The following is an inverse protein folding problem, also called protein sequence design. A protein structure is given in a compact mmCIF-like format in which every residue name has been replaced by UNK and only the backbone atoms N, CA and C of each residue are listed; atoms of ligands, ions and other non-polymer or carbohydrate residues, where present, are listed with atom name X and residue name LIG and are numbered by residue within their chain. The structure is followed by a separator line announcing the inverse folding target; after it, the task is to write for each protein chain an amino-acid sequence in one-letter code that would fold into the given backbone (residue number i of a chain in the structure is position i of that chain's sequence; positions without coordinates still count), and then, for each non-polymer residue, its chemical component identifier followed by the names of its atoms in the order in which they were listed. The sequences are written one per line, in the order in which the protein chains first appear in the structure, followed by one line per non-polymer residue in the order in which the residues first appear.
data_IF_512366845793
#
_entry.id   IF_512366845793
#
_cell.length_a   1.000
_cell.length_b   1.000
_cell.length_c   1.000
_cell.angle_alpha   90.00
_cell.angle_beta   90.00
_cell.angle_gamma   90.00
#
_symmetry.space_group_name_H-M   'P 1'
#
loop_
_entity.id
_entity.type
_entity.pdbx_description
1 polymer ?
#
# COMPACT_ATOMS: atom_id res chain seq x y z
N UNK A 1 -1.96 31.69 18.01
CA UNK A 1 -1.55 30.99 18.87
C UNK A 1 -0.99 29.91 18.39
N UNK A 2 0.28 29.36 18.44
CA UNK A 2 0.71 28.41 17.80
C UNK A 2 1.05 27.45 19.03
N UNK A 3 -0.03 26.60 19.57
CA UNK A 3 0.19 25.58 20.16
C UNK A 3 1.44 24.58 19.92
N UNK A 4 2.15 24.81 21.21
CA UNK A 4 3.39 23.90 21.22
C UNK A 4 3.06 22.50 21.33
N UNK A 5 3.37 21.48 20.04
CA UNK A 5 3.02 20.50 20.02
C UNK A 5 3.65 19.33 20.97
N UNK A 6 3.24 19.27 22.03
CA UNK A 6 3.54 18.06 23.06
C UNK A 6 4.10 16.94 22.71
N UNK A 7 5.28 16.45 22.39
CA UNK A 7 6.22 15.66 21.72
C UNK A 7 5.47 14.42 22.84
N UNK A 8 4.80 13.25 22.06
CA UNK A 8 4.24 12.05 22.42
C UNK A 8 5.81 10.94 23.03
N UNK A 9 6.86 11.22 22.58
CA UNK A 9 7.88 10.66 22.72
C UNK A 9 8.10 10.39 24.36
N UNK A 10 8.16 9.09 24.75
CA UNK A 10 8.44 8.82 26.59
C UNK A 10 6.73 8.43 26.89
N UNK A 11 5.97 8.96 26.10
CA UNK A 11 4.18 8.48 26.83
C UNK A 11 4.22 6.86 26.65
N UNK A 12 3.77 6.23 27.19
CA UNK A 12 2.87 4.76 27.52
C UNK A 12 1.61 4.77 26.80
N UNK A 13 0.88 3.84 25.70
CA UNK A 13 0.14 3.96 25.32
C UNK A 13 -0.51 2.33 25.37
N UNK A 14 -1.85 2.18 25.88
CA UNK A 14 -2.37 1.16 26.59
C UNK A 14 -1.34 0.52 27.47
N UNK A 15 -1.09 0.98 28.17
CA UNK A 15 -0.13 0.77 29.41
C UNK A 15 0.78 -0.64 29.07
N UNK A 16 1.16 -0.23 27.68
CA UNK A 16 1.84 -1.57 27.21
C UNK A 16 3.23 -0.85 26.51
N UNK A 17 2.89 -0.05 25.39
CA UNK A 17 3.59 0.64 24.41
C UNK A 17 4.43 2.16 24.73
N UNK A 18 5.75 1.74 25.12
CA UNK A 18 6.48 3.04 25.37
C UNK A 18 6.59 3.80 23.92
N UNK A 19 6.36 5.08 23.30
CA UNK A 19 6.85 5.74 22.59
C UNK A 19 7.89 6.28 22.25
N UNK A 20 8.78 5.73 21.50
CA UNK A 20 10.45 6.01 21.62
C UNK A 20 10.54 7.45 20.35
N UNK A 21 9.89 6.77 19.24
CA UNK A 21 10.30 8.14 17.67
C UNK A 21 9.20 7.49 17.22
N UNK A 22 9.32 9.39 16.55
CA UNK A 22 7.95 9.23 15.50
C UNK A 22 8.70 8.39 14.27
N UNK A 23 8.25 7.97 13.56
CA UNK A 23 8.91 7.03 12.23
C UNK A 23 8.05 7.30 10.73
N UNK A 24 6.80 7.96 11.19
CA UNK A 24 5.28 7.82 10.18
C UNK A 24 4.73 9.50 9.95
N UNK A 25 4.39 9.93 9.44
CA UNK A 25 3.15 10.98 10.08
C UNK A 25 2.40 10.99 8.32
N UNK A 26 1.07 10.19 8.46
CA UNK A 26 0.46 10.50 7.93
C UNK A 26 -0.49 11.18 7.76
N UNK A 27 -1.85 11.81 6.89
CA UNK A 27 -2.94 12.38 7.07
C UNK A 27 -3.94 12.24 7.92
N UNK A 28 -4.65 10.94 8.49
CA UNK A 28 -5.21 10.62 9.54
C UNK A 28 -4.43 10.14 10.91
N UNK A 29 -3.18 9.25 10.34
CA UNK A 29 -2.08 8.64 11.67
C UNK A 29 -0.89 9.34 11.97
N UNK A 30 -0.42 9.34 12.68
CA UNK A 30 1.06 9.32 13.45
C UNK A 30 1.18 7.85 13.75
N UNK A 31 2.57 7.52 13.02
CA UNK A 31 3.14 5.91 13.56
C UNK A 31 4.79 6.50 14.24
N UNK A 32 4.48 5.68 15.26
CA UNK A 32 5.88 5.98 16.03
C UNK A 32 6.10 4.30 16.41
N UNK A 33 7.45 4.29 16.16
CA UNK A 33 8.05 3.33 17.07
C UNK A 33 8.28 2.97 18.30
N UNK A 34 7.79 1.98 18.66
CA UNK A 34 7.10 1.65 20.42
C UNK A 34 8.25 0.58 21.17
N UNK A 35 8.22 0.52 22.36
CA UNK A 35 8.95 -0.62 22.82
C UNK A 35 7.79 -1.45 23.64
N UNK A 36 7.38 -2.35 22.99
CA UNK A 36 6.50 -3.50 23.71
C UNK A 36 6.97 -3.88 25.05
N UNK A 37 6.57 -3.41 26.09
CA UNK A 37 6.76 -3.72 27.66
C UNK A 37 6.78 -4.78 28.34
N UNK A 38 5.77 -5.85 27.89
CA UNK A 38 5.24 -7.08 27.85
C UNK A 38 6.66 -7.90 26.57
N UNK A 39 6.71 -8.12 25.91
CA UNK A 39 7.67 -8.73 25.31
C UNK A 39 8.94 -8.39 25.05
N UNK A 40 9.30 -7.08 25.61
CA UNK A 40 10.31 -6.56 25.07
C UNK A 40 10.85 -5.90 24.02
N UNK A 41 10.21 -6.17 22.85
CA UNK A 41 10.34 -6.37 21.13
C UNK A 41 10.15 -5.16 20.94
N UNK A 42 10.37 -4.05 19.81
CA UNK A 42 10.10 -2.93 19.22
C UNK A 42 9.38 -3.36 18.08
N UNK A 43 7.82 -2.45 17.96
CA UNK A 43 6.81 -2.57 17.57
C UNK A 43 6.29 -1.06 16.64
N UNK A 44 5.76 -1.26 15.79
CA UNK A 44 4.98 0.12 15.23
C UNK A 44 4.13 0.42 16.21
N UNK A 45 3.48 2.00 16.66
CA UNK A 45 1.89 1.73 17.14
C UNK A 45 1.76 3.43 15.97
N UNK A 46 0.57 3.02 15.67
CA UNK A 46 0.16 3.66 14.64
C UNK A 46 -1.18 4.27 15.40
N UNK A 47 -1.32 5.60 15.60
CA UNK A 47 -2.20 6.39 16.36
C UNK A 47 -3.21 7.05 15.76
N UNK A 48 -4.30 7.57 15.95
CA UNK A 48 -4.96 8.09 15.14
C UNK A 48 -4.75 10.12 15.37
N UNK A 49 -4.79 10.31 14.74
CA UNK A 49 -4.66 11.89 14.98
C UNK A 49 -5.88 12.49 16.08
N UNK A 50 -5.40 13.81 16.93
CA UNK A 50 -6.71 13.99 17.71
C UNK A 50 -7.70 14.71 16.85
N UNK A 51 -7.81 15.11 15.61
CA UNK A 51 -8.51 16.02 15.02
C UNK A 51 -9.41 15.27 14.36
N UNK A 52 -9.50 14.05 14.38
CA UNK A 52 -10.18 12.55 13.91
C UNK A 52 -10.65 12.19 14.64
N UNK A 53 -10.70 12.46 16.26
CA UNK A 53 -11.33 11.73 17.08
C UNK A 53 -12.74 11.64 17.62
N UNK A 54 -13.18 12.60 16.91
CA UNK A 54 -14.75 13.20 16.78
C UNK A 54 -15.23 12.89 15.80
N UNK A 55 -14.79 12.21 14.41
CA UNK A 55 -15.44 11.92 13.53
C UNK A 55 -15.27 10.03 13.82
N UNK A 56 -16.78 10.02 13.35
CA UNK A 56 -17.33 8.83 13.35
C UNK A 56 -16.82 8.13 12.25
N UNK A 57 -17.05 8.29 11.21
CA UNK A 57 -16.11 7.85 10.18
C UNK A 57 -14.68 7.37 10.09
N UNK A 58 -13.95 8.50 10.78
CA UNK A 58 -12.81 8.03 10.99
C UNK A 58 -12.19 6.86 12.12
N UNK A 59 -12.74 7.07 13.06
CA UNK A 59 -13.47 6.09 13.71
C UNK A 59 -13.66 4.28 13.33
N UNK A 60 -14.80 4.33 13.03
CA UNK A 60 -14.91 3.58 12.66
C UNK A 60 -14.37 2.74 11.20
N UNK A 61 -13.71 3.47 10.32
CA UNK A 61 -12.38 2.98 9.46
C UNK A 61 -11.54 2.35 10.30
N UNK A 62 -11.15 2.76 11.32
CA UNK A 62 -10.03 2.84 11.77
C UNK A 62 -9.61 1.09 12.59
N UNK A 63 -11.59 1.25 13.64
CA UNK A 63 -11.61 0.37 14.03
C UNK A 63 -11.32 -1.08 12.81
N UNK A 64 -12.58 -0.80 11.64
CA UNK A 64 -12.03 -1.78 10.46
C UNK A 64 -11.28 -2.51 10.28
N UNK A 65 -9.77 -1.45 10.24
CA UNK A 65 -8.37 -2.12 9.49
C UNK A 65 -8.38 -3.07 10.88
N UNK A 66 -8.08 -2.59 12.22
CA UNK A 66 -8.02 -3.25 13.36
C UNK A 66 -8.78 -4.86 12.72
N UNK A 67 -9.88 -4.76 12.80
CA UNK A 67 -10.53 -6.48 12.77
C UNK A 67 -10.02 -7.04 11.62
N UNK A 68 -9.97 -6.41 10.44
CA UNK A 68 -9.39 -7.13 9.80
C UNK A 68 -7.69 -7.60 9.97
N UNK A 69 -7.05 -6.51 10.13
CA UNK A 69 -5.92 -6.82 10.38
C UNK A 69 -5.52 -8.24 11.46
N UNK A 70 -6.34 -8.14 12.39
CA UNK A 70 -6.15 -9.28 12.91
C UNK A 70 -6.64 -10.88 12.49
N UNK A 71 -7.38 -10.97 12.19
CA UNK A 71 -7.43 -12.29 10.86
C UNK A 71 -6.71 -12.50 10.13
N UNK A 72 -5.71 -11.35 9.49
CA UNK A 72 -4.86 -12.24 8.23
C UNK A 72 -2.72 -12.40 9.31
N UNK A 73 -3.01 -13.43 8.58
CA UNK A 73 -1.79 -14.34 8.91
C UNK A 73 -1.19 -14.24 8.18
N UNK A 74 0.07 -13.97 7.42
CA UNK A 74 0.12 -14.13 6.08
C UNK A 74 1.84 -13.10 5.95
N UNK A 75 2.86 -13.88 5.63
CA UNK A 75 4.44 -13.53 5.78
C UNK A 75 4.17 -12.32 4.89
N UNK A 76 3.63 -11.76 4.04
CA UNK A 76 3.75 -10.90 3.36
C UNK A 76 2.79 -9.97 3.44
N UNK A 77 2.42 -9.98 4.92
CA UNK A 77 1.12 -8.89 5.34
C UNK A 77 1.88 -8.56 6.49
N UNK A 78 1.97 -7.25 7.06
CA UNK A 78 2.20 -6.58 8.61
C UNK A 78 1.15 -7.57 9.57
N UNK A 79 1.77 -7.57 10.39
CA UNK A 79 1.27 -8.36 11.35
C UNK A 79 0.28 -7.64 12.35
N UNK A 80 -1.30 -7.62 12.97
CA UNK A 80 -1.52 -7.09 13.97
C UNK A 80 -0.85 -7.55 15.38
N UNK A 81 -0.47 -6.89 16.51
CA UNK A 81 0.03 -7.29 17.42
C UNK A 81 -1.08 -6.96 18.65
N UNK A 82 -1.52 -5.71 18.49
CA UNK A 82 -2.48 -5.08 19.43
C UNK A 82 -3.47 -4.24 19.12
N UNK A 83 -4.57 -3.79 19.59
CA UNK A 83 -5.31 -2.50 19.33
C UNK A 83 -6.10 -1.69 20.10
N UNK A 84 -6.31 -0.90 20.60
CA UNK A 84 -6.91 -0.12 21.69
C UNK A 84 -7.23 1.60 21.31
N UNK A 85 -7.61 1.69 22.88
CA UNK A 85 -7.76 3.48 22.69
C UNK A 85 -6.57 4.08 23.90
N UNK A 86 -6.67 5.06 23.96
CA UNK A 86 -5.71 5.58 24.54
C UNK A 86 -6.39 6.44 25.70
N UNK A 87 -5.67 5.72 27.64
CA UNK A 87 -6.77 6.59 28.06
C UNK A 87 -7.24 8.01 28.23
N UNK A 88 -6.17 8.91 28.08
CA UNK A 88 -5.64 10.23 27.87
C UNK A 88 -6.35 10.70 27.29
N UNK A 89 -6.62 10.60 26.16
CA UNK A 89 -7.53 11.37 24.38
C UNK A 89 -8.51 10.52 23.40
N UNK A 90 -8.50 9.34 24.33
CA UNK A 90 -9.60 8.18 23.69
C UNK A 90 -9.49 7.62 21.93
N UNK A 91 -7.93 8.13 21.92
CA UNK A 91 -7.32 8.25 20.47
C UNK A 91 -6.94 6.47 20.12
N UNK A 92 -8.12 6.11 19.47
CA UNK A 92 -7.60 4.36 18.58
C UNK A 92 -6.11 4.44 18.18
N UNK A 93 -5.60 2.97 18.37
CA UNK A 93 -4.12 3.17 17.85
C UNK A 93 -3.91 1.44 17.48
N UNK A 94 -3.43 1.51 16.53
CA UNK A 94 -3.17 -0.36 16.28
C UNK A 94 -1.29 -0.36 16.45
N UNK A 95 -0.62 -1.51 17.36
CA UNK A 95 0.20 -1.66 17.27
C UNK A 95 0.71 -2.90 16.28
N UNK A 96 1.21 -2.79 15.19
CA UNK A 96 1.56 -3.93 14.05
C UNK A 96 3.20 -4.16 14.09
N UNK A 97 3.76 -5.19 14.03
CA UNK A 97 5.39 -5.75 13.63
C UNK A 97 5.77 -4.61 12.87
N UNK A 98 7.03 -4.23 13.95
CA UNK A 98 8.27 -2.90 13.15
C UNK A 98 9.03 -3.78 12.19
N UNK A 99 9.07 -3.47 10.90
CA UNK A 99 9.59 -3.20 9.47
C UNK A 99 10.85 -2.86 9.81
N UNK A 100 11.95 -3.81 9.83
CA UNK A 100 13.37 -2.97 9.71
C UNK A 100 13.74 -2.42 8.10
N UNK A 101 13.15 -2.37 7.29
CA UNK A 101 13.65 -1.77 6.03
C UNK A 101 13.53 -0.75 5.52
N UNK A 102 13.07 -0.63 4.49
CA UNK A 102 12.77 0.68 3.03
C UNK A 102 11.98 0.36 2.52
N UNK A 103 10.67 1.37 1.96
CA UNK A 103 9.16 0.99 1.10
C UNK A 103 10.35 1.23 -0.22
N UNK A 104 9.38 0.20 -0.86
CA UNK A 104 9.77 0.46 -2.73
C UNK A 104 9.70 1.90 -3.30
N UNK A 105 9.07 2.70 -2.73
CA UNK A 105 9.00 4.46 -3.04
C UNK A 105 10.73 4.74 -2.54
N UNK A 106 11.12 4.40 -1.31
CA UNK A 106 12.45 4.46 -0.74
C UNK A 106 13.26 3.96 -2.31
N UNK A 107 13.42 2.70 -2.79
CA UNK A 107 14.02 1.99 -3.46
C UNK A 107 13.89 2.70 -5.13
N UNK A 108 12.78 3.00 -5.74
CA UNK A 108 12.96 3.55 -6.36
C UNK A 108 13.61 4.68 -6.87
N UNK A 109 13.29 6.06 -5.59
CA UNK A 109 13.99 6.81 -5.07
C UNK A 109 15.44 6.90 -5.04
N UNK A 110 15.92 5.93 -4.47
CA UNK A 110 17.39 5.91 -4.39
C UNK A 110 18.15 5.06 -5.70
N UNK A 111 17.30 4.25 -6.22
CA UNK A 111 18.06 3.41 -7.47
C UNK A 111 17.34 4.11 -8.63
N UNK A 112 16.33 4.70 -8.97
CA UNK A 112 16.34 5.02 -10.02
C UNK A 112 14.83 3.86 -10.77
N UNK A 113 15.48 2.84 -11.12
CA UNK A 113 14.52 1.56 -11.16
C UNK A 113 14.86 0.12 -10.70
N UNK A 114 14.50 -0.93 -11.20
CA UNK A 114 14.92 -1.96 -10.38
C UNK A 114 14.76 -2.80 -11.23
N UNK A 115 16.21 -3.73 -11.45
CA UNK A 115 16.17 -4.84 -12.65
C UNK A 115 15.23 -6.59 -12.19
N UNK A 116 14.57 -6.04 -13.87
CA UNK A 116 13.42 -6.89 -13.98
C UNK A 116 13.62 -8.45 -13.31
N UNK A 117 14.68 -9.11 -12.88
CA UNK A 117 14.48 -10.56 -12.19
C UNK A 117 13.80 -10.02 -10.28
N UNK A 118 14.03 -8.83 -9.61
CA UNK A 118 13.71 -8.32 -8.70
C UNK A 118 12.84 -7.57 -8.81
N UNK A 119 12.40 -7.23 -9.29
CA UNK A 119 11.02 -6.53 -9.53
C UNK A 119 9.85 -7.42 -9.80
N UNK A 120 10.22 -8.53 -11.00
CA UNK A 120 9.37 -9.53 -10.82
C UNK A 120 9.07 -10.07 -9.06
N UNK A 121 9.94 -10.42 -8.60
CA UNK A 121 10.32 -11.43 -7.06
C UNK A 121 9.33 -10.57 -6.07
N UNK A 122 9.67 -9.19 -6.34
CA UNK A 122 9.15 -8.60 -5.31
C UNK A 122 7.80 -8.21 -5.57
N UNK A 123 6.80 -8.20 -6.83
CA UNK A 123 5.61 -8.57 -7.34
C UNK A 123 5.06 -9.42 -6.96
N UNK A 124 5.77 -10.78 -7.37
CA UNK A 124 5.06 -11.86 -6.87
C UNK A 124 4.65 -12.33 -5.18
N UNK A 125 6.16 -11.97 -4.58
CA UNK A 125 5.75 -11.71 -2.95
C UNK A 125 4.43 -10.81 -3.06
N UNK A 126 4.57 -9.67 -3.01
CA UNK A 126 3.32 -8.42 -2.92
C UNK A 126 2.17 -9.18 -3.12
N UNK A 127 1.72 -10.09 -4.46
CA UNK A 127 0.94 -10.51 -4.64
C UNK A 127 0.65 -11.80 -4.03
N UNK A 128 1.32 -12.49 -3.37
CA UNK A 128 1.00 -13.75 -2.20
C UNK A 128 0.26 -12.76 -1.28
N UNK A 129 0.65 -11.81 -0.85
CA UNK A 129 0.22 -10.71 0.54
C UNK A 129 -1.57 -10.69 0.46
N UNK A 130 -1.32 -9.87 -1.03
CA UNK A 130 -2.66 -9.33 -1.90
C UNK A 130 -3.90 -10.79 -1.92
N UNK A 131 -3.13 -12.07 -2.24
CA UNK A 131 -3.96 -12.84 -2.32
C UNK A 131 -4.50 -13.18 -0.71
N UNK A 132 -4.05 -13.63 0.24
CA UNK A 132 -4.30 -13.74 1.30
C UNK A 132 -5.24 -12.80 1.91
N UNK A 133 -5.42 -11.41 1.34
CA UNK A 133 -5.77 -10.03 1.92
C UNK A 133 -7.18 -10.04 1.72
N UNK A 134 -7.26 -11.03 -0.12
CA UNK A 134 -8.38 -10.98 -0.61
C UNK A 134 -9.45 -11.92 -0.80
N UNK A 135 -8.77 -13.20 -0.04
CA UNK A 135 -9.01 -14.46 0.88
C UNK A 135 -9.95 -13.93 1.97
N UNK A 136 -9.35 -13.21 2.61
CA UNK A 136 -10.10 -12.72 3.78
C UNK A 136 -11.68 -11.59 3.41
N UNK A 137 -11.76 -11.38 2.27
CA UNK A 137 -12.38 -10.32 2.00
C UNK A 137 -12.82 -8.80 1.66
N UNK A 138 -11.59 -9.08 2.16
CA UNK A 138 -11.09 -7.92 1.86
C UNK A 138 -10.13 -7.00 0.88
N UNK A 139 -10.45 -5.47 0.56
CA UNK A 139 -9.77 -4.89 -0.44
C UNK A 139 -8.60 -4.41 0.10
N UNK A 140 -7.24 -4.13 -0.70
CA UNK A 140 -6.22 -3.38 -0.05
C UNK A 140 -7.09 -1.77 -0.40
N UNK A 141 -7.36 -1.54 -1.47
CA UNK A 141 -7.51 -0.25 -2.01
C UNK A 141 -6.40 1.13 -1.89
N UNK A 142 -5.46 0.88 -1.14
CA UNK A 142 -4.34 1.85 -1.36
C UNK A 142 -2.77 1.43 -1.38
N UNK A 143 -2.27 0.55 -2.54
CA UNK A 143 -1.73 0.00 -3.21
C UNK A 143 -0.71 0.67 -3.95
N UNK A 144 0.45 1.33 -2.81
CA UNK A 144 1.62 1.85 -3.72
C UNK A 144 3.22 1.61 -3.33
N UNK A 145 3.99 2.16 -4.21
CA UNK A 145 5.30 1.64 -3.65
C UNK A 145 5.44 2.27 -2.32
N UNK A 146 4.92 3.09 -1.74
CA UNK A 146 5.00 3.96 -0.70
C UNK A 146 4.71 2.94 0.84
N UNK A 147 3.67 1.72 0.66
CA UNK A 147 2.66 0.74 1.16
C UNK A 147 3.14 -0.43 1.07
N UNK A 148 4.38 -0.36 0.40
CA UNK A 148 4.64 -1.44 0.40
C UNK A 148 6.46 -2.14 0.75
N UNK A 149 6.87 -2.46 1.55
CA UNK A 149 8.27 -2.87 2.77
C UNK A 149 8.73 -3.96 2.53
N UNK A 150 10.61 -3.42 2.09
CA UNK A 150 11.12 -4.58 1.95
C UNK A 150 11.98 -4.65 2.65
N UNK A 151 11.95 -5.71 3.71
CA UNK A 151 12.55 -6.64 4.92
C UNK A 151 13.46 -7.46 4.63
N UNK A 152 14.72 -7.20 5.48
CA UNK A 152 15.79 -7.62 5.17
C UNK A 152 15.63 -9.35 5.28
N UNK A 153 16.12 -10.33 5.06
CA UNK A 153 15.76 -11.41 5.12
C UNK A 153 17.32 -12.16 4.65
N UNK A 154 17.47 -13.39 5.65
CA UNK A 154 18.44 -14.17 5.68
C UNK A 154 18.84 -14.83 4.55
N UNK A 155 18.27 -14.97 3.11
CA UNK A 155 18.32 -14.68 1.86
C UNK A 155 18.86 -14.36 1.11
N UNK A 156 19.12 -14.51 0.11
CA UNK A 156 19.28 -13.29 -1.19
C UNK A 156 18.27 -12.23 -1.40
N UNK A 157 16.98 -12.52 -1.19
CA UNK A 157 15.94 -11.55 -1.77
C UNK A 157 15.15 -11.05 -0.44
N UNK A 158 14.96 -9.38 -0.41
CA UNK A 158 14.30 -9.70 0.67
C UNK A 158 12.40 -9.70 0.84
N UNK A 159 12.06 -9.86 1.89
CA UNK A 159 10.85 -9.91 2.50
C UNK A 159 10.12 -9.15 2.24
N UNK A 160 9.20 -9.29 1.32
CA UNK A 160 8.15 -8.28 0.70
C UNK A 160 7.09 -7.73 1.75
N UNK A 161 6.62 -6.71 2.28
CA UNK A 161 5.49 -6.74 3.33
C UNK A 161 4.40 -6.20 2.91
N UNK A 162 3.08 -6.46 2.71
CA UNK A 162 2.05 -5.12 2.87
C UNK A 162 1.87 -4.13 3.89
N UNK A 163 1.51 -3.11 4.07
CA UNK A 163 1.67 -2.22 4.96
C UNK A 163 0.33 -1.19 4.79
N UNK A 164 -0.80 -0.78 5.74
CA UNK A 164 -1.64 -0.11 5.77
C UNK A 164 -2.80 0.10 4.42
N UNK A 165 -3.40 -0.42 5.17
CA UNK A 165 -5.03 -0.80 4.61
C UNK A 165 -5.93 -0.07 4.23
N UNK A 166 -6.15 0.79 3.02
CA UNK A 166 -6.79 1.81 2.55
C UNK A 166 -8.07 1.99 3.45
N UNK A 167 -8.73 1.56 4.14
CA UNK A 167 -9.56 1.48 4.69
C UNK A 167 -9.82 3.05 5.22
N UNK A 168 -9.02 3.77 5.16
CA UNK A 168 -9.19 5.40 5.14
C UNK A 168 -9.91 5.80 3.56
N UNK A 169 -10.13 4.98 2.53
CA UNK A 169 -10.42 6.14 1.21
C UNK A 169 -11.63 5.35 0.97
N UNK A 170 -12.12 5.36 1.79
CA UNK A 170 -13.88 4.17 1.06
C UNK A 170 -15.05 5.03 2.38
N UNK A 171 -16.03 5.68 1.08
CA UNK A 171 -17.22 6.02 0.98
C UNK A 171 -17.00 7.14 0.63
N UNK A 172 -17.07 7.66 -0.20
CA UNK A 172 -17.15 9.34 -1.03
C UNK A 172 -16.13 10.15 -1.31
N UNK A 173 -14.67 9.32 -1.31
CA UNK A 173 -13.83 9.95 -1.92
C UNK A 173 -13.58 9.69 -3.58
N UNK A 174 -13.98 9.02 -4.34
CA UNK A 174 -14.48 9.16 -5.91
C UNK A 174 -15.31 10.29 -5.70
N UNK A 175 -16.24 10.84 -5.01
CA UNK A 175 -16.30 12.13 -5.28
C UNK A 175 -15.27 12.84 -5.39
N UNK A 176 -15.41 13.09 -7.27
CA UNK A 176 -15.05 14.39 -7.64
C UNK A 176 -15.47 15.65 -6.28
N UNK A 177 -14.74 15.96 -5.12
CA UNK A 177 -15.15 16.73 -5.00
C UNK A 177 -15.39 18.36 -5.54
N UNK A 178 -16.66 18.94 -5.79
CA UNK A 178 -16.92 20.23 -6.57
C UNK A 178 -15.83 21.42 -6.35
N UNK A 179 -14.77 20.95 -5.75
CA UNK A 179 -13.82 22.27 -4.80
C UNK A 179 -12.63 21.25 -5.58
N UNK A 180 -12.03 20.63 -6.30
CA UNK A 180 -10.78 20.42 -6.83
C UNK A 180 -9.66 19.52 -6.12
N UNK A 181 -9.99 18.87 -4.84
CA UNK A 181 -9.15 18.14 -3.85
C UNK A 181 -9.50 17.00 -3.96
N UNK A 182 -8.97 15.86 -4.45
CA UNK A 182 -8.50 14.70 -4.64
C UNK A 182 -7.62 14.16 -3.68
N UNK A 183 -8.33 13.28 -2.42
CA UNK A 183 -7.86 12.73 -1.48
C UNK A 183 -7.35 11.62 -1.74
N UNK A 184 -5.44 11.51 -2.16
CA UNK A 184 -5.20 9.90 -2.54
C UNK A 184 -4.06 10.32 -3.61
N UNK A 185 -3.71 9.97 -4.14
CA UNK A 185 -2.57 9.60 -5.37
C UNK A 185 -3.36 8.64 -6.35
N UNK A 186 -4.14 9.76 -7.14
CA UNK A 186 -4.46 9.53 -8.60
C UNK A 186 -3.37 8.16 -9.35
N UNK A 187 -2.33 8.57 -8.85
CA UNK A 187 -1.38 7.43 -9.86
C UNK A 187 -1.72 6.34 -9.92
N UNK A 188 -2.05 5.88 -8.12
CA UNK A 188 -2.46 3.80 -8.60
C UNK A 188 -3.96 3.55 -9.09
N UNK A 189 -4.71 4.31 -9.04
CA UNK A 189 -6.23 4.26 -9.04
C UNK A 189 -6.45 3.90 -10.81
N UNK A 190 -7.61 2.57 -9.95
CA UNK A 190 -8.10 1.69 -11.07
C UNK A 190 -9.04 2.65 -11.62
N UNK A 191 -9.55 2.77 -13.48
CA UNK A 191 -10.91 3.25 -13.98
C UNK A 191 -11.97 3.66 -13.36
N UNK A 192 -12.40 1.75 -12.99
CA UNK A 192 -13.92 2.00 -12.44
C UNK A 192 -14.00 2.51 -11.42
N UNK A 193 -12.86 3.09 -10.25
CA UNK A 193 -13.29 3.99 -8.81
C UNK A 193 -13.07 5.50 -9.89
N UNK A 194 -12.42 5.77 -10.47
CA UNK A 194 -12.69 7.19 -11.35
C UNK A 194 -14.08 7.04 -12.15
N UNK A 195 -14.64 6.04 -12.51
CA UNK A 195 -16.08 6.39 -12.44
C UNK A 195 -17.41 6.27 -11.77
N UNK A 196 -16.50 6.02 -10.20
CA UNK A 196 -17.39 5.77 -9.20
C UNK A 196 -18.33 4.73 -9.26
N UNK A 197 -17.58 3.46 -9.51
CA UNK A 197 -18.10 2.10 -9.74
C UNK A 197 -17.74 1.22 -8.71
N UNK A 198 -18.46 0.15 -8.43
CA UNK A 198 -18.15 -0.35 -7.04
C UNK A 198 -17.16 -1.32 -7.36
N UNK A 199 -16.07 -1.81 -6.37
CA UNK A 199 -14.80 -1.84 -7.23
C UNK A 199 -14.52 -3.69 -6.41
N UNK A 200 -13.83 -4.19 -7.28
CA UNK A 200 -13.29 -5.54 -6.51
C UNK A 200 -12.08 -5.58 -5.95
N UNK A 201 -11.61 -6.89 -5.95
CA UNK A 201 -10.15 -7.25 -5.76
C UNK A 201 -9.76 -6.80 -7.48
N UNK A 202 -10.02 -7.03 -8.47
CA UNK A 202 -9.45 -6.58 -9.47
C UNK A 202 -8.65 -4.73 -9.86
N UNK A 203 -9.36 -4.28 -9.02
CA UNK A 203 -8.76 -2.72 -8.55
C UNK A 203 -7.45 -2.90 -8.18
N UNK A 204 -7.12 -3.44 -7.38
CA UNK A 204 -5.96 -3.96 -6.32
C UNK A 204 -4.88 -4.50 -7.14
N UNK A 205 -5.41 -5.31 -8.11
CA UNK A 205 -4.55 -6.04 -9.42
C UNK A 205 -3.75 -4.70 -10.24
N UNK A 206 -4.54 -3.68 -10.62
CA UNK A 206 -4.83 -2.60 -11.23
C UNK A 206 -3.57 -2.09 -11.07
N UNK A 207 -3.71 -1.39 -9.54
CA UNK A 207 -3.00 -0.68 -8.55
C UNK A 207 -1.08 -1.43 -8.72
N UNK A 208 -1.17 -3.25 -8.33
CA UNK A 208 -0.26 -3.50 -8.93
C UNK A 208 0.83 -3.52 -10.15
N UNK A 209 -0.04 -3.48 -10.97
CA UNK A 209 0.33 -4.05 -12.44
C UNK A 209 0.80 -2.03 -12.34
N UNK A 210 0.53 -1.03 -11.90
CA UNK A 210 1.21 0.15 -11.92
C UNK A 210 2.66 0.30 -11.40
N UNK A 211 2.77 0.11 -10.05
CA UNK A 211 3.70 -0.68 -9.33
C UNK A 211 4.65 -0.93 -9.70
N UNK A 212 4.17 -2.23 -10.75
CA UNK A 212 5.15 -2.72 -11.48
C UNK A 212 6.19 -2.51 -12.58
N UNK A 213 5.40 -1.68 -13.11
CA UNK A 213 5.54 -0.74 -13.91
C UNK A 213 6.95 0.39 -13.77
N UNK A 214 6.08 1.12 -12.46
CA UNK A 214 6.95 1.46 -11.94
C UNK A 214 8.29 1.50 -11.15
N UNK A 215 7.86 0.03 -10.71
CA UNK A 215 9.73 -0.74 -10.51
C UNK A 215 10.93 -0.58 -11.52
N UNK A 216 9.49 -1.04 -12.80
CA UNK A 216 10.98 -1.29 -14.24
C UNK A 216 11.48 0.13 -14.31
N UNK A 217 10.77 0.97 -14.64
CA UNK A 217 11.19 2.07 -15.52
C UNK A 217 11.52 3.33 -14.45
N UNK A 218 11.19 3.54 -12.88
CA UNK A 218 11.40 4.65 -12.68
C UNK A 218 10.01 5.61 -12.65
N UNK A 219 9.22 5.44 -13.30
CA UNK A 219 8.30 6.29 -13.79
C UNK A 219 6.61 5.37 -13.62
N UNK A 220 5.66 5.83 -13.19
CA UNK A 220 4.16 5.16 -13.69
C UNK A 220 3.88 5.31 -14.96
N UNK A 221 3.02 4.08 -15.22
CA UNK A 221 2.63 3.97 -16.98
C UNK A 221 2.08 5.22 -17.41
N UNK A 222 1.60 6.22 -16.51
CA UNK A 222 0.60 6.96 -17.07
C UNK A 222 1.14 8.93 -15.89
N UNK A 223 1.17 9.95 -16.33
CA UNK A 223 1.77 10.77 -15.37
C UNK A 223 1.38 12.27 -16.64
N UNK A 224 0.92 13.43 -15.58
CA UNK A 224 -0.01 14.25 -16.42
C UNK A 224 0.46 15.40 -15.52
N UNK A 225 0.91 16.57 -15.92
CA UNK A 225 0.90 17.53 -14.82
C UNK A 225 -0.90 18.25 -13.99
N UNK A 226 -1.57 17.77 -14.91
CA UNK A 226 -2.78 18.16 -14.49
C UNK A 226 -3.33 16.60 -13.55
N UNK A 227 -4.42 17.22 -12.71
CA UNK A 227 -5.31 15.99 -12.93
C UNK A 227 -6.24 15.21 -13.21
N UNK A 228 -6.82 16.10 -14.39
CA UNK A 228 -7.90 15.44 -15.15
C UNK A 228 -7.41 14.59 -16.22
N UNK A 229 -5.85 15.18 -16.85
CA UNK A 229 -5.03 14.55 -17.77
C UNK A 229 -4.69 13.45 -17.01
N UNK A 230 -4.59 12.59 -16.18
CA UNK A 230 -4.16 11.51 -15.75
C UNK A 230 -5.48 10.93 -15.38
N UNK A 231 -6.40 11.53 -14.72
CA UNK A 231 -7.52 10.68 -15.22
C UNK A 231 -7.98 10.12 -16.42
N UNK A 232 -7.94 11.18 -17.39
CA UNK A 232 -8.14 10.83 -18.75
C UNK A 232 -7.76 9.40 -19.65
N UNK A 233 -6.06 9.26 -18.92
CA UNK A 233 -4.86 8.56 -19.10
C UNK A 233 -4.91 7.16 -18.48
N UNK A 234 -5.89 7.05 -17.45
CA UNK A 234 -6.29 6.15 -16.96
C UNK A 234 -7.60 5.38 -17.48
N UNK A 235 -8.62 6.42 -17.68
CA UNK A 235 -9.74 5.97 -18.42
C UNK A 235 -9.47 5.24 -19.50
N UNK A 236 -8.24 6.15 -20.44
CA UNK A 236 -8.71 5.79 -22.06
C UNK A 236 -7.06 5.34 -22.59
N UNK A 237 -6.04 5.28 -22.13
CA UNK A 237 -4.83 5.38 -22.91
C UNK A 237 -4.29 4.11 -22.58
N UNK A 238 -3.68 3.82 -23.44
CA UNK A 238 -3.29 1.64 -23.61
C UNK A 238 -1.97 2.18 -23.16
N UNK A 239 -1.62 1.41 -21.84
CA UNK A 239 -0.23 1.45 -21.33
C UNK A 239 1.17 0.97 -22.36
N UNK A 240 2.02 1.94 -21.61
CA UNK A 240 3.41 1.80 -22.34
C UNK A 240 3.60 0.61 -22.88
N UNK A 241 4.37 0.21 -23.64
CA UNK A 241 4.82 -1.58 -23.66
C UNK A 241 5.98 -1.55 -23.38
N UNK A 242 6.38 -2.74 -22.22
CA UNK A 242 8.28 -2.52 -21.86
C UNK A 242 8.62 -2.84 -22.68
N UNK A 243 8.14 -3.38 -23.90
CA UNK A 243 9.51 -4.14 -24.78
C UNK A 243 9.57 -2.81 -25.72
N UNK A 244 9.86 -1.94 -25.29
CA UNK A 244 9.69 -0.48 -25.92
C UNK A 244 10.89 0.22 -25.26
N UNK A 245 9.97 0.10 -23.83
CA UNK A 245 10.82 1.31 -22.15
C UNK A 245 11.97 0.66 -22.06
N UNK A 246 11.94 -1.14 -21.68
CA UNK A 246 12.58 -1.84 -20.81
C UNK A 246 12.76 -3.29 -21.74
N UNK A 247 13.71 -3.33 -22.46
CA UNK A 247 13.61 -4.36 -23.67
C UNK A 247 14.05 -5.65 -22.73
N UNK A 248 14.60 -5.51 -21.65
CA UNK A 248 15.53 -6.95 -20.69
C UNK A 248 14.00 -7.55 -20.03
N UNK A 249 12.79 -6.56 -20.00
CA UNK A 249 11.94 -6.54 -19.09
C UNK A 249 10.23 -7.27 -19.77
N UNK A 250 10.81 -7.71 -21.10
CA UNK A 250 9.90 -7.58 -22.47
C UNK A 250 9.02 -8.51 -21.78
N UNK A 251 9.04 -9.69 -21.53
CA UNK A 251 8.45 -11.07 -20.94
C UNK A 251 7.51 -10.73 -19.57
N UNK A 252 7.88 -9.64 -19.35
CA UNK A 252 6.05 -9.17 -18.56
C UNK A 252 5.40 -8.44 -19.24
N UNK A 253 5.57 -7.97 -20.70
CA UNK A 253 4.70 -7.16 -21.03
C UNK A 253 3.45 -7.31 -21.05
N UNK A 254 3.06 -8.76 -21.87
CA UNK A 254 1.37 -8.98 -21.51
C UNK A 254 0.92 -9.35 -20.43
N UNK A 255 1.89 -9.79 -19.32
CA UNK A 255 1.66 -9.52 -17.64
C UNK A 255 0.92 -8.20 -16.97
N UNK A 256 1.86 -6.68 -17.88
CA UNK A 256 1.30 -5.83 -17.68
C UNK A 256 0.14 -5.35 -18.44
N UNK A 257 -0.20 -5.53 -19.53
CA UNK A 257 -0.93 -5.33 -20.25
C UNK A 257 -2.19 -5.71 -20.01
N UNK A 258 -2.90 -7.14 -19.12
CA UNK A 258 -3.79 -7.64 -18.83
C UNK A 258 -4.01 -7.05 -17.31
N UNK A 259 -3.26 -6.67 -16.59
CA UNK A 259 -3.17 -5.91 -15.27
C UNK A 259 -3.65 -4.43 -15.25
N UNK A 260 -2.91 -4.21 -16.51
CA UNK A 260 -3.55 -2.51 -16.29
C UNK A 260 -4.72 -2.32 -17.91
N UNK A 261 -5.15 -3.61 -17.95
CA UNK A 261 -6.60 -2.81 -18.98
C UNK A 261 -7.69 -2.40 -18.01
N UNK A 262 -8.37 -1.39 -19.34
CA UNK A 262 -9.30 -0.76 -18.74
C UNK A 262 -11.00 -1.18 -18.38
N UNK A 263 -11.25 -2.47 -18.56
CA UNK A 263 -12.81 -2.94 -17.75
C UNK A 263 -12.08 -4.03 -16.92
N UNK A 264 -12.47 -4.54 -15.73
CA UNK A 264 -12.02 -5.48 -14.70
C UNK A 264 -11.99 -6.61 -15.15
N UNK A 265 -13.01 -7.01 -16.19
CA UNK A 265 -13.39 -8.07 -16.79
C UNK A 265 -12.00 -8.53 -17.34
N UNK A 266 -11.33 -7.70 -18.43
CA UNK A 266 -10.05 -8.34 -18.70
C UNK A 266 -8.80 -8.31 -18.44
N UNK A 267 -9.17 -8.40 -16.92
CA UNK A 267 -7.86 -8.25 -16.06
C UNK A 267 -7.45 -9.88 -15.52
N UNK A 268 -6.94 -9.83 -14.73
CA UNK A 268 -6.61 -11.65 -14.02
C UNK A 268 -7.95 -11.26 -12.94
N UNK A 269 -8.34 -12.21 -13.02
CA UNK A 269 -9.97 -12.74 -11.70
C UNK A 269 -9.28 -12.65 -10.11
N UNK A 270 -7.98 -13.00 -9.98
CA UNK A 270 -7.87 -12.86 -8.62
C UNK A 270 -6.05 -12.57 -8.39
N UNK A 271 -5.26 -12.18 -7.31
CA UNK A 271 -3.68 -12.23 -7.56
C UNK A 271 -2.95 -12.85 -7.68
N UNK A 272 -3.21 -14.41 -7.28
CA UNK A 272 -2.72 -15.73 -7.92
C UNK A 272 -2.61 -16.21 -9.46
N UNK A 273 -3.69 -15.62 -9.79
CA UNK A 273 -3.20 -15.60 -11.67
C UNK A 273 -2.58 -14.36 -11.89
N UNK A 274 -2.38 -13.84 -11.15
CA UNK A 274 -1.05 -12.40 -11.77
C UNK A 274 0.39 -13.07 -11.25
N UNK A 275 0.32 -13.44 -10.23
CA UNK A 275 1.16 -14.12 -9.37
C UNK A 275 2.04 -15.11 -10.44
N UNK A 276 1.30 -16.10 -10.82
CA UNK A 276 1.45 -17.41 -12.08
C UNK A 276 2.12 -17.37 -12.89
N UNK A 277 1.54 -16.05 -13.59
CA UNK A 277 2.18 -15.25 -14.52
C UNK A 277 3.28 -14.77 -14.41
N UNK A 278 4.03 -13.50 -13.62
CA UNK A 278 4.83 -13.11 -13.17
C UNK A 278 6.02 -14.35 -13.05
N UNK A 279 5.81 -15.90 -12.58
CA UNK A 279 6.85 -16.24 -11.95
C UNK A 279 6.98 -17.43 -13.15
N UNK A 280 6.64 -17.55 -14.49
CA UNK A 280 6.38 -18.17 -15.46
C UNK A 280 6.91 -16.79 -16.69
N UNK A 281 6.74 -15.50 -16.33
CA UNK A 281 7.55 -14.38 -17.01
C UNK A 281 9.41 -14.29 -17.01
N UNK A 282 9.15 -14.42 -15.35
CA UNK A 282 10.40 -14.37 -14.48
C UNK A 282 11.83 -15.63 -15.33
N UNK A 283 11.12 -16.84 -15.20
CA UNK A 283 11.48 -17.56 -16.17
C UNK A 283 12.59 -17.51 -17.73
N UNK A 284 11.87 -16.31 -18.20
CA UNK A 284 12.55 -15.83 -19.63
C UNK A 284 13.03 -14.41 -19.26
N UNK A 285 13.23 -13.56 -17.76
CA UNK A 285 14.10 -12.60 -18.09
C UNK A 285 15.26 -13.18 -17.41
N UNK A 286 16.52 -12.12 -19.03
CA UNK A 286 17.69 -12.14 -18.63
C UNK A 286 18.19 -11.74 -17.74
N UNK A 287 19.48 -11.87 -16.99
CA UNK A 287 20.02 -11.08 -15.67
C UNK A 287 20.19 -9.67 -16.04
#
# INVERSE_FOLDING_TARGET
MSGAKVSRIGSIIGDRFRLDELIGRGAMAEVYRALDLETQAFVAVKILRHQHVTDTVSIARFAREADVQARLRHRNVAALLASGVTKDKHEPYLAVELLRGRSLRSVIKSEGHVVPRRAASYTWQALQGLHAVHQAGVLHRDLKPANIMLEPSPGPIERVVLIDFGFATFEGSARLTLQGTVVGSLTYIAPERLRAEEPDQRADIYAVGVVLFELLTGQPPFAAEEDFDLISMHLHDPPPSLAHVVPSARALDPVLARALAKHPADRYADAQQMADDIEHAAKQLTE
#
